data_IF_743173569021
#
_entry.id   IF_743173569021
#
_cell.length_a   1.000
_cell.length_b   1.000
_cell.length_c   1.000
_cell.angle_alpha   90.00
_cell.angle_beta   90.00
_cell.angle_gamma   90.00
#
_symmetry.space_group_name_H-M   'P 1'
#
loop_
_entity.id
_entity.type
_entity.pdbx_description
1 polymer ?
#
# COMPACT_ATOMS: atom_id res chain seq x y z
N UNK A 1 -18.83 -16.25 -18.19
CA UNK A 1 -19.15 -16.07 -17.11
C UNK A 1 -19.04 -14.52 -16.86
N UNK A 2 -19.02 -13.67 -17.19
CA UNK A 2 -18.04 -12.20 -16.96
C UNK A 2 -18.68 -11.99 -15.69
N UNK A 3 -18.05 -11.62 -15.06
CA UNK A 3 -17.79 -10.53 -13.70
C UNK A 3 -17.19 -9.28 -13.86
N UNK A 4 -18.67 -8.58 -14.51
CA UNK A 4 -18.43 -7.25 -14.58
C UNK A 4 -17.56 -6.18 -13.79
N UNK A 5 -16.33 -5.62 -14.44
CA UNK A 5 -15.64 -4.69 -13.67
C UNK A 5 -16.47 -3.09 -13.47
N UNK A 6 -17.57 -3.25 -12.68
CA UNK A 6 -18.63 -2.38 -12.65
C UNK A 6 -18.06 -0.79 -11.72
N UNK A 7 -17.60 -2.07 -10.68
CA UNK A 7 -17.42 -1.54 -9.08
C UNK A 7 -16.28 -0.06 -8.99
N UNK A 8 -15.42 -0.05 -10.19
CA UNK A 8 -14.17 0.98 -9.91
C UNK A 8 -14.63 2.04 -10.98
N UNK A 9 -15.32 2.09 -11.78
CA UNK A 9 -15.85 3.58 -12.72
C UNK A 9 -16.45 4.38 -11.59
N UNK A 10 -17.27 4.14 -10.84
CA UNK A 10 -18.26 4.52 -9.85
C UNK A 10 -17.55 5.69 -9.08
N UNK A 11 -16.34 5.58 -8.61
CA UNK A 11 -15.75 6.00 -7.34
C UNK A 11 -15.13 7.10 -7.71
N UNK A 12 -14.55 7.58 -9.16
CA UNK A 12 -13.70 8.92 -9.88
C UNK A 12 -15.35 9.66 -10.22
N UNK A 13 -16.14 9.50 -10.06
CA UNK A 13 -17.60 9.97 -10.51
C UNK A 13 -18.21 11.19 -9.63
N UNK A 14 -17.18 11.50 -8.61
CA UNK A 14 -17.93 12.78 -7.85
C UNK A 14 -17.08 13.80 -8.43
N UNK A 15 -18.47 15.04 -8.57
CA UNK A 15 -18.49 16.29 -9.29
C UNK A 15 -17.11 17.09 -8.31
N UNK A 16 -16.03 16.87 -9.24
CA UNK A 16 -14.57 17.54 -9.09
C UNK A 16 -14.88 19.12 -8.91
N UNK A 17 -14.78 20.19 -8.04
CA UNK A 17 -14.12 21.49 -8.12
C UNK A 17 -12.90 21.56 -8.70
N UNK A 18 -12.93 22.80 -9.28
CA UNK A 18 -11.70 23.47 -9.99
C UNK A 18 -10.67 22.54 -10.97
N UNK A 19 -10.36 21.46 -9.99
CA UNK A 19 -9.10 20.34 -10.96
C UNK A 19 -9.79 19.58 -11.31
N UNK A 20 -11.09 19.08 -10.78
CA UNK A 20 -11.52 17.72 -11.66
C UNK A 20 -11.61 16.02 -10.58
N UNK A 21 -10.52 16.31 -9.62
CA UNK A 21 -10.15 15.75 -8.92
C UNK A 21 -10.90 15.57 -7.50
N UNK A 22 -11.72 14.48 -7.63
CA UNK A 22 -12.74 14.18 -5.87
C UNK A 22 -11.88 14.37 -4.65
N UNK A 23 -12.45 13.97 -3.69
CA UNK A 23 -11.56 13.76 -2.20
C UNK A 23 -11.02 12.24 -2.23
N UNK A 24 -12.12 11.40 -2.76
CA UNK A 24 -11.43 10.15 -3.00
C UNK A 24 -9.99 9.81 -3.48
N UNK A 25 -10.14 10.65 -4.63
CA UNK A 25 -8.84 10.46 -5.62
C UNK A 25 -7.45 11.03 -4.98
N UNK A 26 -7.25 11.86 -4.09
CA UNK A 26 -6.73 12.42 -3.13
C UNK A 26 -6.52 11.81 -2.31
N UNK A 27 -7.60 10.69 -1.85
CA UNK A 27 -6.76 10.33 -0.72
C UNK A 27 -6.12 8.93 -1.04
N UNK A 28 -6.77 8.38 -2.77
CA UNK A 28 -5.86 7.22 -3.08
C UNK A 28 -4.39 7.38 -3.64
N UNK A 29 -4.50 8.51 -4.16
CA UNK A 29 -3.06 9.34 -4.82
C UNK A 29 -1.94 9.27 -3.15
N UNK A 30 -2.67 9.86 -2.45
CA UNK A 30 -2.05 10.04 -0.84
C UNK A 30 -1.24 8.77 -0.24
N UNK A 31 -2.65 7.37 -0.70
CA UNK A 31 -2.52 6.76 0.01
C UNK A 31 -1.00 5.54 -0.45
N UNK A 32 -1.26 5.84 -2.22
CA UNK A 32 -0.23 5.38 -3.09
C UNK A 32 1.19 5.81 -2.56
N UNK A 33 1.36 6.77 -2.43
CA UNK A 33 2.73 7.45 -2.18
C UNK A 33 2.92 7.02 -0.97
N UNK A 34 2.07 6.93 0.33
CA UNK A 34 2.40 6.41 2.05
C UNK A 34 2.94 5.13 1.17
N UNK A 35 2.51 4.03 0.17
CA UNK A 35 3.10 2.79 0.41
C UNK A 35 4.39 2.83 -0.27
N UNK A 36 4.45 3.66 -1.16
CA UNK A 36 5.50 3.79 -2.18
C UNK A 36 7.04 3.87 -0.81
N UNK A 37 6.51 5.21 -0.10
CA UNK A 37 7.72 5.25 1.34
C UNK A 37 7.17 4.57 2.62
N UNK A 38 6.59 3.53 2.38
CA UNK A 38 6.25 2.67 3.76
C UNK A 38 7.24 2.56 4.45
N UNK A 39 7.14 2.80 5.74
CA UNK A 39 8.20 3.33 7.10
C UNK A 39 9.57 4.14 6.31
N UNK A 40 9.50 5.30 5.81
CA UNK A 40 10.42 6.04 5.11
C UNK A 40 11.17 5.06 4.56
N UNK A 41 10.75 4.03 3.20
CA UNK A 41 11.10 3.04 2.70
C UNK A 41 12.03 2.00 2.84
N UNK A 42 12.31 1.96 4.65
CA UNK A 42 12.53 0.40 5.38
C UNK A 42 11.60 -0.33 5.35
N UNK A 43 10.24 -0.73 4.85
CA UNK A 43 9.53 -1.66 4.86
C UNK A 43 8.38 -1.99 3.90
N UNK A 44 8.98 -3.19 3.71
CA UNK A 44 7.80 -3.49 2.21
C UNK A 44 6.64 -4.71 2.56
N UNK A 45 5.86 -5.02 1.48
CA UNK A 45 4.58 -5.90 1.76
C UNK A 45 4.94 -7.34 1.98
N UNK A 46 4.71 -8.09 2.36
CA UNK A 46 4.50 -9.46 2.78
C UNK A 46 3.45 -9.92 2.13
N UNK A 47 3.95 -10.68 1.36
CA UNK A 47 2.82 -11.97 -0.07
C UNK A 47 1.93 -13.14 1.19
N UNK A 48 1.90 -13.44 2.49
CA UNK A 48 1.58 -14.04 3.45
C UNK A 48 0.15 -14.01 3.31
N UNK A 49 -1.04 -14.91 3.36
CA UNK A 49 -2.19 -14.92 2.97
C UNK A 49 -2.66 -14.02 4.23
N UNK A 50 -2.21 -13.81 5.36
CA UNK A 50 -2.87 -12.49 6.70
C UNK A 50 -2.39 -11.50 5.68
N UNK A 51 -1.28 -11.37 5.26
CA UNK A 51 -0.60 -9.73 5.01
C UNK A 51 -1.84 -9.15 3.43
N UNK A 52 -1.93 -10.57 2.46
CA UNK A 52 -2.81 -10.46 1.41
C UNK A 52 -4.34 -9.73 2.09
N UNK A 53 -5.22 -10.23 3.44
CA UNK A 53 -6.05 -10.17 3.23
C UNK A 53 -6.02 -8.83 4.31
N UNK A 54 -5.24 -8.52 4.77
CA UNK A 54 -5.09 -7.40 5.63
C UNK A 54 -4.82 -5.69 4.40
N UNK A 55 -4.31 -6.44 3.30
CA UNK A 55 -4.18 -5.58 2.14
C UNK A 55 -5.41 -5.22 1.48
N UNK A 56 -6.11 -6.34 1.06
CA UNK A 56 -7.41 -6.33 0.97
C UNK A 56 -8.53 -5.10 1.16
N UNK A 57 -8.64 -5.35 2.78
CA UNK A 57 -9.17 -4.70 3.65
C UNK A 57 -8.78 -3.09 3.51
N UNK A 58 -7.73 -3.00 3.36
CA UNK A 58 -7.10 -1.23 3.62
C UNK A 58 -7.25 -1.00 2.05
N UNK A 59 -6.89 -1.53 0.87
CA UNK A 59 -7.32 -1.01 -0.32
C UNK A 59 -8.82 -1.16 -0.98
N UNK A 60 -9.18 -1.38 -0.22
CA UNK A 60 -11.02 -1.27 -1.07
C UNK A 60 -11.75 -0.48 -1.67
N UNK A 61 -11.78 -0.69 -3.20
CA UNK A 61 -11.59 0.14 -4.36
C UNK A 61 -12.82 1.57 -4.03
N UNK A 62 -13.70 1.27 -2.92
CA UNK A 62 -14.64 2.54 -3.07
C UNK A 62 -14.09 3.59 -1.93
N UNK A 63 -13.10 4.87 -2.53
CA UNK A 63 -13.48 6.10 -1.38
C UNK A 63 -14.41 6.61 -1.47
N UNK A 64 -14.11 6.92 0.06
CA UNK A 64 -15.09 8.04 0.64
C UNK A 64 -15.33 9.26 -0.42
N UNK A 65 -16.31 10.01 -0.35
CA UNK A 65 -16.68 11.16 -0.91
C UNK A 65 -16.50 12.46 -0.28
N UNK A 66 -16.81 12.26 1.36
CA UNK A 66 -16.25 12.98 1.92
C UNK A 66 -15.70 12.45 3.40
N UNK A 67 -14.84 13.29 4.29
CA UNK A 67 -14.47 13.03 5.21
C UNK A 67 -14.98 12.26 6.45
N UNK A 68 -15.77 12.28 6.48
CA UNK A 68 -16.83 11.30 7.53
C UNK A 68 -18.02 10.89 7.17
N UNK A 69 -17.45 10.84 5.94
CA UNK A 69 -18.55 9.75 4.99
C UNK A 69 -17.86 8.08 5.23
N UNK A 70 -18.43 6.95 6.29
CA UNK A 70 -18.21 6.06 6.35
C UNK A 70 -19.13 4.83 5.85
N UNK A 71 -20.23 5.32 5.31
CA UNK A 71 -21.38 4.45 4.53
C UNK A 71 -20.86 3.02 3.92
N UNK A 72 -19.51 3.36 3.39
CA UNK A 72 -19.20 2.62 2.29
C UNK A 72 -18.19 1.49 2.92
N UNK A 73 -17.17 1.72 3.83
CA UNK A 73 -15.94 1.56 4.15
C UNK A 73 -16.17 2.23 5.32
N UNK A 74 -14.95 1.53 6.94
CA UNK A 74 -15.02 2.04 8.38
C UNK A 74 -13.34 2.13 8.07
N UNK A 75 -13.37 3.30 8.15
CA UNK A 75 -11.84 4.24 7.54
C UNK A 75 -10.78 3.70 8.60
N UNK A 76 -11.38 3.27 9.85
CA UNK A 76 -10.10 2.11 10.90
C UNK A 76 -9.57 1.32 9.55
N UNK A 77 -10.00 0.50 8.82
CA UNK A 77 -9.50 -0.37 8.19
C UNK A 77 -8.92 -0.26 7.06
N UNK A 78 -8.41 1.00 6.52
CA UNK A 78 -7.44 1.77 5.94
C UNK A 78 -6.20 1.69 6.11
N UNK A 79 -6.06 1.39 7.77
CA UNK A 79 -4.56 1.69 8.60
C UNK A 79 -4.56 -0.11 8.81
N UNK A 80 -5.17 -0.56 7.75
CA UNK A 80 -5.02 -2.81 8.29
C UNK A 80 -3.52 -2.91 7.48
N UNK A 81 -3.33 -1.88 6.48
CA UNK A 81 -1.99 -2.25 5.68
C UNK A 81 -0.39 -2.53 6.53
N UNK A 82 -0.89 -1.63 7.76
CA UNK A 82 0.40 -1.87 8.89
C UNK A 82 0.48 -3.00 9.19
N UNK A 83 -0.27 -4.02 9.23
CA UNK A 83 -0.41 -5.82 9.32
C UNK A 83 0.48 -6.37 8.45
N UNK A 84 0.33 -5.54 7.11
CA UNK A 84 0.81 -6.31 6.03
C UNK A 84 2.40 -5.95 5.46
N UNK A 85 2.83 -4.73 6.61
CA UNK A 85 4.61 -4.18 6.66
C UNK A 85 5.00 -5.31 7.35
N UNK A 86 6.09 -5.58 6.75
CA UNK A 86 7.53 -6.37 6.87
C UNK A 86 9.02 -5.22 6.88
N UNK A 87 9.75 -5.10 7.79
CA UNK A 87 10.99 -4.86 7.96
C UNK A 87 11.96 -5.80 7.15
N UNK A 88 12.33 -5.13 5.83
CA UNK A 88 13.02 -6.04 4.92
C UNK A 88 14.42 -5.33 4.07
N UNK A 89 14.67 -4.12 5.31
CA UNK A 89 16.01 -3.25 4.41
C UNK A 89 17.03 -4.02 5.06
N UNK A 90 17.87 -4.69 4.07
CA UNK A 90 19.71 -4.76 4.60
C UNK A 90 19.92 -3.13 4.45
N UNK A 91 20.82 -3.04 5.81
CA UNK A 91 21.86 -2.23 6.59
C UNK A 91 23.24 -2.52 6.70
N UNK A 92 24.02 -2.17 5.53
CA UNK A 92 25.51 -2.69 5.90
C UNK A 92 26.19 -1.36 6.65
N UNK A 93 26.58 -1.99 7.63
CA UNK A 93 27.54 -1.17 8.47
C UNK A 93 28.70 -1.20 8.98
N UNK A 94 29.79 -0.16 8.61
CA UNK A 94 31.07 -0.87 9.14
C UNK A 94 31.21 -1.18 10.18
N UNK A 95 32.30 -2.28 10.88
CA UNK A 95 32.43 -2.80 11.85
C UNK A 95 33.04 -2.07 13.04
N UNK A 96 33.72 -1.09 12.31
CA UNK A 96 34.78 -0.19 13.22
C UNK A 96 34.12 1.26 13.63
N UNK A 97 33.52 1.57 12.40
CA UNK A 97 33.12 2.86 13.07
C UNK A 97 31.62 3.08 13.08
N UNK A 98 30.90 1.94 12.76
CA UNK A 98 29.33 2.47 13.04
C UNK A 98 28.42 3.13 12.18
N UNK A 99 29.08 2.73 11.07
CA UNK A 99 28.75 3.95 10.04
C UNK A 99 28.22 3.24 8.96
N UNK A 100 27.19 3.87 8.43
CA UNK A 100 26.61 3.13 7.09
C UNK A 100 27.06 3.09 5.94
N UNK A 101 27.87 2.11 4.70
CA UNK A 101 28.25 1.84 4.19
C UNK A 101 27.06 0.99 3.12
N UNK A 102 27.79 1.24 1.80
CA UNK A 102 27.66 0.64 0.83
C UNK A 102 28.62 -0.13 0.24
N UNK A 103 27.94 -1.54 0.47
CA UNK A 103 28.60 -3.18 0.24
C UNK A 103 27.89 -3.50 -0.60
N UNK A 104 29.00 -4.24 -1.77
CA UNK A 104 28.45 -5.35 -2.62
C UNK A 104 27.56 -6.55 -2.04
N UNK A 105 26.42 -6.39 -2.63
CA UNK A 105 25.70 -7.45 -2.14
C UNK A 105 25.30 -8.85 -2.87
N UNK A 106 25.24 -10.38 -2.74
CA UNK A 106 25.10 -11.30 -4.12
C UNK A 106 23.73 -12.15 -3.26
N UNK A 107 23.00 -11.89 -4.15
CA UNK A 107 21.79 -12.82 -3.05
C UNK A 107 21.20 -13.73 -4.21
N UNK A 108 21.49 -14.98 -3.49
CA UNK A 108 20.76 -16.43 -4.30
C UNK A 108 19.27 -16.28 -4.03
N UNK A 109 18.16 -16.51 -5.48
CA UNK A 109 16.94 -16.48 -4.79
C UNK A 109 16.70 -18.08 -4.90
N UNK A 110 15.96 -18.56 -3.95
CA UNK A 110 15.77 -19.98 -4.08
C UNK A 110 14.78 -20.20 -5.29
N UNK A 111 15.20 -20.96 -6.84
CA UNK A 111 14.38 -21.21 -7.21
C UNK A 111 12.82 -22.35 -6.73
N UNK A 112 12.18 -21.95 -5.90
CA UNK A 112 11.11 -23.01 -5.53
C UNK A 112 9.71 -22.47 -6.53
N UNK A 113 9.10 -23.56 -7.25
CA UNK A 113 7.87 -23.67 -8.09
C UNK A 113 7.63 -21.99 -7.98
N UNK A 114 7.01 -21.66 -9.25
CA UNK A 114 5.92 -20.27 -9.00
C UNK A 114 4.87 -21.07 -8.53
N UNK A 115 4.50 -20.14 -7.55
CA UNK A 115 3.03 -20.09 -6.66
C UNK A 115 2.54 -19.21 -7.43
#
# INVERSE_FOLDING_TARGET
>A
VGFRAAAAAAATGGSGGVSGLSYGAHAAIASAVGFLFLGGGTMTFSTDNASVAALWMATYPRFPQNASDNRCHLQAFRHLYALAARKRLLRAVDAKSGVDVTAPVEMRVRSGLPR
#
